data_IF_429346817898
#
_entry.id   IF_429346817898
#
_cell.length_a   1.000
_cell.length_b   1.000
_cell.length_c   1.000
_cell.angle_alpha   90.00
_cell.angle_beta   90.00
_cell.angle_gamma   90.00
#
_symmetry.space_group_name_H-M   'P 1'
#
loop_
_entity.id
_entity.type
_entity.pdbx_description
1 polymer ?
#
# COMPACT_ATOMS: atom_id res chain seq x y z
N UNK A 1 10.94 12.99 25.77
CA UNK A 1 10.82 11.63 25.48
C UNK A 1 12.53 11.56 25.49
N UNK A 2 12.48 10.31 25.49
CA UNK A 2 14.16 9.85 26.00
C UNK A 2 14.52 8.79 25.19
N UNK A 3 15.50 8.95 24.36
CA UNK A 3 16.36 7.90 23.55
C UNK A 3 16.36 6.52 24.35
N UNK A 4 15.96 5.53 22.67
CA UNK A 4 16.02 4.45 23.24
C UNK A 4 16.93 3.70 23.43
N UNK A 5 18.16 4.39 22.70
CA UNK A 5 19.52 3.90 22.37
C UNK A 5 20.23 3.98 23.26
N UNK A 6 20.73 5.52 23.90
CA UNK A 6 21.37 6.17 24.61
C UNK A 6 20.54 6.83 26.25
N UNK A 7 19.79 6.80 26.52
CA UNK A 7 18.61 7.56 27.39
C UNK A 7 18.59 8.95 27.17
N UNK A 8 19.37 9.48 26.67
CA UNK A 8 19.79 11.22 26.67
C UNK A 8 18.49 11.53 26.18
N UNK A 9 18.19 13.06 26.38
CA UNK A 9 16.61 14.04 26.30
C UNK A 9 16.89 13.96 24.49
N UNK A 10 15.52 13.98 23.62
CA UNK A 10 15.30 13.89 22.92
C UNK A 10 14.37 15.43 22.56
N UNK A 11 14.68 15.87 20.85
CA UNK A 11 14.22 17.29 20.76
C UNK A 11 13.10 16.94 20.04
N UNK A 12 11.85 17.44 19.96
CA UNK A 12 10.67 17.36 18.94
C UNK A 12 10.81 18.34 17.92
N UNK A 13 11.02 18.56 16.37
CA UNK A 13 10.81 19.51 15.91
C UNK A 13 9.62 19.49 14.32
N UNK A 14 9.07 19.97 14.03
CA UNK A 14 7.95 19.92 13.21
C UNK A 14 9.26 20.15 11.81
N UNK A 15 9.09 18.84 10.92
CA UNK A 15 10.72 19.16 9.34
C UNK A 15 9.21 18.07 7.94
N UNK A 16 10.07 18.40 7.20
CA UNK A 16 9.31 17.48 6.16
C UNK A 16 10.72 16.03 6.15
N UNK A 17 9.60 14.77 6.07
CA UNK A 17 10.70 13.37 5.91
C UNK A 17 9.87 13.07 4.98
N UNK A 18 11.33 12.28 4.23
CA UNK A 18 11.06 11.80 3.10
C UNK A 18 10.94 10.06 3.90
N UNK A 19 9.62 9.94 3.47
CA UNK A 19 9.15 8.40 3.65
C UNK A 19 8.98 7.78 2.65
N UNK A 20 10.10 6.67 3.42
CA UNK A 20 10.33 5.17 2.25
C UNK A 20 10.16 4.20 2.55
N UNK A 21 9.05 3.85 3.91
CA UNK A 21 9.10 2.95 4.54
C UNK A 21 7.37 2.06 3.23
N UNK A 22 7.42 2.54 2.49
CA UNK A 22 6.17 2.00 1.51
C UNK A 22 7.22 1.39 0.50
N UNK A 23 8.31 1.60 0.03
CA UNK A 23 8.87 1.00 -1.27
C UNK A 23 8.58 1.84 -2.63
N UNK A 24 8.17 3.47 -2.04
CA UNK A 24 7.70 3.93 -3.23
C UNK A 24 9.03 5.28 -3.13
N UNK A 25 9.64 5.87 -4.49
CA UNK A 25 10.09 7.10 -4.21
C UNK A 25 9.46 8.22 -4.28
N UNK A 26 9.90 9.43 -3.88
CA UNK A 26 9.73 10.83 -3.62
C UNK A 26 8.44 10.66 -2.88
N UNK A 27 8.26 10.43 -1.94
CA UNK A 27 6.94 10.33 -0.76
C UNK A 27 7.87 11.29 0.26
N UNK A 28 7.02 12.50 0.50
CA UNK A 28 7.72 13.18 1.63
C UNK A 28 6.49 13.66 2.35
N UNK A 29 6.50 13.50 3.82
CA UNK A 29 5.72 14.05 4.27
C UNK A 29 6.31 15.50 5.44
N UNK A 30 4.75 15.83 5.40
CA UNK A 30 5.38 17.92 5.50
C UNK A 30 4.45 17.76 7.11
N UNK A 31 5.88 18.64 7.25
CA UNK A 31 5.01 18.88 9.17
C UNK A 31 4.92 17.92 9.94
N UNK A 32 5.73 16.86 9.54
CA UNK A 32 5.37 15.70 10.97
C UNK A 32 6.49 15.98 12.44
N UNK A 33 6.20 15.31 12.94
CA UNK A 33 6.92 15.34 14.35
C UNK A 33 8.47 14.46 13.86
N UNK A 34 9.37 15.33 14.35
CA UNK A 34 10.85 13.94 14.40
C UNK A 34 10.95 14.41 15.60
N UNK A 35 11.70 13.71 16.65
CA UNK A 35 12.02 13.37 17.40
C UNK A 35 13.86 13.21 17.34
N UNK A 36 14.87 13.91 17.83
CA UNK A 36 16.05 13.68 17.30
C UNK A 36 17.13 13.58 18.53
N UNK A 37 17.87 12.88 19.01
CA UNK A 37 18.91 12.50 19.92
C UNK A 37 19.87 13.31 19.71
N UNK A 38 20.23 14.55 20.53
CA UNK A 38 21.90 15.35 20.15
C UNK A 38 22.76 14.39 20.52
N UNK A 39 22.84 13.26 21.34
CA UNK A 39 23.82 12.76 21.75
C UNK A 39 24.64 11.44 20.60
N UNK A 40 23.41 10.86 20.45
CA UNK A 40 23.50 9.19 19.42
C UNK A 40 23.60 9.51 17.91
N UNK A 41 22.37 10.83 17.43
CA UNK A 41 21.79 10.82 16.19
C UNK A 41 20.94 10.17 16.17
N UNK A 42 20.13 9.03 16.97
CA UNK A 42 19.15 8.51 16.79
C UNK A 42 17.79 9.60 16.88
N UNK A 43 17.04 9.12 15.55
CA UNK A 43 15.10 9.86 15.60
C UNK A 43 14.28 8.41 15.70
N UNK A 44 12.93 9.65 16.10
CA UNK A 44 12.00 9.17 15.62
C UNK A 44 10.97 9.77 14.93
N UNK A 45 9.78 8.68 14.04
CA UNK A 45 9.16 9.83 13.21
C UNK A 45 7.81 9.72 13.59
N UNK A 46 7.19 10.52 14.47
CA UNK A 46 5.64 10.26 15.34
C UNK A 46 5.03 10.58 13.60
N UNK A 47 4.20 9.56 13.12
CA UNK A 47 3.15 9.22 11.97
C UNK A 47 1.81 8.76 12.33
N UNK A 48 1.18 9.97 12.77
CA UNK A 48 -0.15 9.46 13.54
C UNK A 48 -1.39 9.11 12.88
N UNK A 49 -2.19 7.93 12.87
CA UNK A 49 -3.42 7.60 11.93
C UNK A 49 -2.73 7.03 10.68
N UNK A 50 -1.60 6.15 10.55
CA UNK A 50 -0.83 5.53 9.53
C UNK A 50 -1.70 4.57 8.64
N UNK A 51 -2.45 4.54 8.98
CA UNK A 51 -3.37 4.06 8.05
C UNK A 51 -4.07 4.81 7.01
N UNK A 52 -4.65 6.25 7.66
CA UNK A 52 -4.88 7.01 6.86
C UNK A 52 -3.80 7.47 5.99
N UNK A 53 -2.47 7.48 6.43
CA UNK A 53 -1.46 8.06 5.13
C UNK A 53 -1.66 7.14 3.99
N UNK A 54 -1.41 6.19 4.60
CA UNK A 54 -0.89 4.85 3.23
C UNK A 54 -2.20 5.15 2.31
N UNK A 55 -3.71 5.22 3.11
CA UNK A 55 -4.68 5.68 2.15
C UNK A 55 -4.31 7.31 1.48
N UNK A 56 -3.80 8.14 1.45
CA UNK A 56 -3.79 9.01 0.95
C UNK A 56 -2.51 9.17 -0.42
N UNK A 57 -1.66 8.13 0.91
CA UNK A 57 -0.69 7.63 -0.59
C UNK A 57 -1.50 6.81 -1.79
N UNK A 58 -2.11 6.26 -1.30
CA UNK A 58 -2.68 5.12 -2.70
C UNK A 58 -3.64 5.90 -3.24
N UNK A 59 -4.62 6.44 -3.00
CA UNK A 59 -5.60 8.00 -3.54
C UNK A 59 -4.69 8.30 -4.30
N UNK A 60 -3.44 8.66 -3.92
CA UNK A 60 -2.97 9.84 -5.08
C UNK A 60 -2.14 9.00 -6.36
N UNK A 61 -1.62 7.71 -5.73
CA UNK A 61 -1.26 6.71 -6.88
C UNK A 61 -2.09 6.36 -7.85
N UNK A 62 -3.43 6.16 -7.49
CA UNK A 62 -4.19 5.79 -8.46
C UNK A 62 -4.71 6.82 -9.39
N UNK A 63 -4.96 8.09 -8.89
CA UNK A 63 -5.06 9.00 -9.49
C UNK A 63 -3.73 9.77 -10.26
N UNK A 64 -2.97 9.40 -10.78
CA UNK A 64 -2.10 9.71 -11.73
C UNK A 64 -2.18 9.76 -13.15
N UNK A 65 -1.74 10.55 -14.09
CA UNK A 65 -2.42 10.51 -15.54
C UNK A 65 -1.11 8.91 -15.96
N UNK A 66 0.27 9.13 -15.45
CA UNK A 66 0.50 8.38 -15.97
C UNK A 66 0.55 6.94 -15.58
N UNK A 67 1.30 5.97 -16.20
CA UNK A 67 1.03 4.38 -15.65
C UNK A 67 1.96 4.08 -15.12
N UNK A 68 0.99 3.14 -14.04
CA UNK A 68 1.61 2.75 -12.71
C UNK A 68 2.97 2.35 -13.11
N UNK A 69 4.36 2.37 -12.10
CA UNK A 69 5.30 1.58 -11.91
C UNK A 69 5.47 0.45 -11.24
N UNK A 70 5.72 -0.49 -11.47
CA UNK A 70 5.85 -1.71 -10.93
C UNK A 70 6.09 -1.80 -9.09
N UNK A 71 6.79 -0.84 -8.77
CA UNK A 71 6.69 -0.40 -7.22
C UNK A 71 5.46 0.06 -6.79
N UNK A 72 4.98 0.95 -7.87
CA UNK A 72 3.43 0.94 -7.70
C UNK A 72 2.63 0.11 -7.06
N UNK A 73 2.51 -0.69 -8.41
CA UNK A 73 1.48 -2.23 -8.26
C UNK A 73 1.79 -3.19 -7.03
N UNK A 74 2.94 -2.87 -7.02
CA UNK A 74 3.19 -4.03 -5.13
C UNK A 74 3.07 -3.12 -4.33
N UNK A 75 3.11 -1.88 -4.27
CA UNK A 75 2.35 -1.15 -3.04
C UNK A 75 1.08 -1.20 -3.00
N UNK A 76 0.02 -0.78 -4.00
CA UNK A 76 -1.16 -1.03 -4.14
C UNK A 76 -1.74 -2.22 -3.56
N UNK A 77 -0.74 -3.43 -4.30
CA UNK A 77 -1.63 -4.86 -3.59
C UNK A 77 -1.43 -4.90 -2.19
N UNK A 78 0.10 -4.60 -1.50
CA UNK A 78 -0.07 -4.77 -0.04
C UNK A 78 -1.09 -4.03 0.58
N UNK A 79 -1.62 -2.62 -0.42
CA UNK A 79 -2.46 -2.24 0.73
C UNK A 79 -3.83 -2.44 0.38
N UNK A 80 -4.10 -3.25 -0.28
CA UNK A 80 -5.44 -4.43 -0.68
C UNK A 80 -4.90 -5.51 0.61
N UNK A 81 -3.73 -5.68 0.80
CA UNK A 81 -3.95 -6.69 2.20
C UNK A 81 -3.60 -8.54 1.31
N UNK A 82 -3.31 -7.98 0.01
CA UNK A 82 -3.35 -9.42 -0.69
C UNK A 82 -1.73 -9.97 -1.17
N UNK A 83 -1.95 -11.12 -0.97
CA UNK A 83 -1.07 -11.53 -1.90
C UNK A 83 -0.74 -11.33 -3.14
N UNK A 84 0.71 -11.82 -3.66
CA UNK A 84 0.83 -12.22 -5.39
C UNK A 84 -0.02 -13.01 -5.77
N UNK A 85 -0.67 -14.21 -5.22
CA UNK A 85 -1.26 -15.04 -5.39
C UNK A 85 -3.07 -14.75 -5.49
N UNK A 86 -3.22 -14.29 -4.44
CA UNK A 86 -4.42 -13.36 -4.56
C UNK A 86 -5.07 -12.24 -5.50
N UNK A 87 -4.07 -11.64 -5.68
CA UNK A 87 -3.85 -10.37 -7.08
C UNK A 87 -4.03 -11.31 -8.21
N UNK A 88 -3.76 -12.28 -8.32
CA UNK A 88 -3.28 -12.93 -9.54
C UNK A 88 -5.04 -13.56 -9.83
N UNK A 89 -5.44 -13.88 -8.68
CA UNK A 89 -6.83 -15.01 -8.45
C UNK A 89 -7.83 -13.73 -9.19
N UNK A 90 -7.88 -12.74 -8.30
CA UNK A 90 -9.05 -11.80 -8.45
C UNK A 90 -8.94 -10.78 -9.97
N UNK A 91 -7.47 -10.90 -10.92
CA UNK A 91 -7.08 -10.27 -12.25
C UNK A 91 -7.70 -11.94 -13.24
N UNK A 92 -7.93 -13.18 -12.79
CA UNK A 92 -7.93 -14.39 -13.71
C UNK A 92 -6.24 -14.13 -14.72
N UNK A 93 -5.24 -14.03 -13.58
CA UNK A 93 -4.05 -14.20 -14.10
C UNK A 93 -3.15 -14.95 -13.52
N UNK A 94 -1.95 -15.28 -13.97
CA UNK A 94 -0.93 -16.31 -13.35
C UNK A 94 -0.18 -15.34 -11.88
N UNK A 95 -0.04 -16.56 -11.29
CA UNK A 95 1.15 -15.59 -9.77
C UNK A 95 2.43 -15.25 -10.71
N UNK A 96 2.84 -16.09 -11.40
CA UNK A 96 4.04 -15.77 -12.21
C UNK A 96 4.36 -14.46 -13.49
N UNK A 97 2.66 -13.90 -13.91
CA UNK A 97 2.60 -12.76 -14.31
C UNK A 97 1.97 -11.45 -13.51
N UNK A 98 1.56 -11.90 -12.58
CA UNK A 98 1.86 -10.44 -11.19
C UNK A 98 3.44 -10.01 -11.08
N UNK A 99 3.93 -11.53 -10.51
CA UNK A 99 5.20 -10.97 -9.74
C UNK A 99 5.95 -10.45 -11.20
N UNK A 100 6.01 -10.91 -12.42
CA UNK A 100 6.49 -10.07 -13.42
C UNK A 100 6.08 -8.58 -13.18
N UNK A 101 4.79 -8.22 -13.43
CA UNK A 101 4.41 -6.52 -12.95
C UNK A 101 4.79 -5.99 -12.53
N UNK A 102 5.31 -6.97 -10.93
CA UNK A 102 6.11 -6.28 -9.95
C UNK A 102 7.96 -6.48 -9.58
N UNK A 103 8.19 -6.77 -11.05
CA UNK A 103 9.76 -6.73 -10.63
C UNK A 103 10.09 -5.55 -12.29
N UNK A 104 9.01 -5.46 -12.94
CA UNK A 104 9.24 -4.91 -14.20
C UNK A 104 9.59 -5.64 -15.39
N UNK A 105 10.08 -7.17 -15.03
CA UNK A 105 9.92 -7.66 -16.64
C UNK A 105 9.14 -8.01 -17.14
N UNK A 106 7.45 -7.72 -17.32
CA UNK A 106 6.66 -7.37 -17.98
C UNK A 106 5.73 -6.91 -17.49
N UNK A 107 5.05 -5.45 -18.55
CA UNK A 107 4.57 -4.37 -18.58
C UNK A 107 2.80 -4.95 -18.11
N UNK A 108 2.04 -4.27 -16.95
CA UNK A 108 0.73 -4.16 -16.68
C UNK A 108 0.00 -3.96 -17.65
N UNK A 109 -1.14 -4.58 -18.38
CA UNK A 109 -1.55 -4.38 -19.66
C UNK A 109 -2.31 -3.00 -19.24
N UNK A 110 -2.96 -2.07 -20.26
CA UNK A 110 -4.04 -1.25 -19.83
C UNK A 110 -5.20 -1.45 -19.12
N UNK A 111 -5.80 -2.40 -19.29
CA UNK A 111 -7.18 -3.21 -18.79
C UNK A 111 -6.53 -3.86 -17.44
N UNK A 112 -5.85 -4.64 -16.76
CA UNK A 112 -5.38 -4.94 -15.70
C UNK A 112 -4.76 -3.97 -14.66
N UNK A 113 -4.35 -2.86 -15.60
CA UNK A 113 -3.69 -1.65 -14.74
C UNK A 113 -5.08 -0.64 -13.97
N UNK A 114 -6.11 -0.48 -15.38
CA UNK A 114 -7.30 -0.06 -14.78
C UNK A 114 -8.58 -0.84 -13.57
N UNK A 115 -7.99 -1.86 -13.51
CA UNK A 115 -8.48 -2.51 -12.78
C UNK A 115 -8.31 -2.65 -11.63
N UNK A 116 -6.84 -1.99 -11.34
CA UNK A 116 -6.12 -2.49 -10.07
C UNK A 116 -6.39 -0.78 -9.28
N UNK A 117 -6.27 0.12 -10.14
CA UNK A 117 -6.61 1.28 -9.65
C UNK A 117 -8.59 1.56 -9.05
N UNK A 118 -9.27 0.98 -9.85
CA UNK A 118 -11.11 0.98 -9.93
C UNK A 118 -11.14 -0.05 -8.40
N UNK A 119 -10.10 -1.13 -7.88
CA UNK A 119 -10.33 -2.23 -6.91
C UNK A 119 -9.50 -1.13 -5.86
N UNK A 120 -8.72 -0.31 -5.95
CA UNK A 120 -8.40 0.17 -5.01
C UNK A 120 -8.78 1.46 -4.41
N UNK A 121 -9.66 1.93 -5.57
CA UNK A 121 -10.75 3.00 -5.19
C UNK A 121 -12.17 2.90 -4.87
N UNK A 122 -12.39 1.52 -4.64
CA UNK A 122 -13.90 0.54 -4.15
C UNK A 122 -13.23 -0.34 -3.84
N UNK A 123 -12.59 -1.10 -2.83
CA UNK A 123 -12.10 -2.26 -2.27
C UNK A 123 -13.45 -3.03 -2.22
N UNK A 124 -13.16 -4.61 -2.07
CA UNK A 124 -13.98 -5.33 -2.20
C UNK A 124 -14.48 -5.43 -0.96
N UNK A 125 -15.75 -5.14 -0.62
CA UNK A 125 -16.12 -4.97 0.69
C UNK A 125 -15.85 -6.37 1.57
N UNK A 126 -15.28 -6.46 3.04
CA UNK A 126 -15.63 -7.75 3.53
C UNK A 126 -16.66 -8.68 3.49
N UNK A 127 -16.94 -9.81 3.30
CA UNK A 127 -18.72 -10.42 3.57
C UNK A 127 -18.43 -10.35 4.85
N UNK A 128 -19.97 -9.88 4.78
CA UNK A 128 -20.59 -9.36 6.24
C UNK A 128 -20.52 -11.35 6.59
N UNK A 129 -20.38 -11.55 7.51
CA UNK A 129 -20.45 -12.98 7.99
C UNK A 129 -22.01 -13.27 8.30
N UNK A 130 -23.30 -12.74 7.97
CA UNK A 130 -24.33 -13.48 8.22
C UNK A 130 -25.07 -13.16 6.44
N UNK A 131 -24.01 -12.77 5.94
CA UNK A 131 -24.59 -12.97 3.73
C UNK A 131 -23.76 -13.86 3.72
N UNK A 132 -24.29 -14.99 3.06
CA UNK A 132 -23.52 -15.86 1.99
C UNK A 132 -24.47 -16.51 0.82
N UNK A 133 -23.65 -16.59 0.09
CA UNK A 133 -24.45 -16.52 -1.51
C UNK A 133 -24.44 -18.15 -1.72
N UNK A 134 -25.31 -18.36 -1.92
CA UNK A 134 -25.40 -19.69 -2.23
C UNK A 134 -24.90 -19.98 -3.62
N UNK A 135 -23.65 -20.60 -3.87
CA UNK A 135 -23.39 -21.08 -5.41
C UNK A 135 -24.87 -21.75 -6.30
N UNK A 136 -25.04 -20.77 -7.27
CA UNK A 136 -26.62 -21.80 -8.23
C UNK A 136 -26.38 -23.27 -8.14
N UNK A 137 -27.85 -23.76 -7.56
CA UNK A 137 -27.57 -25.46 -7.57
C UNK A 137 -27.49 -25.94 -9.03
N UNK A 138 -26.09 -26.62 -8.78
CA UNK A 138 -26.24 -27.63 -10.25
C UNK A 138 -27.59 -28.48 -10.31
N UNK A 139 -28.46 -28.65 -9.56
CA UNK A 139 -29.77 -28.98 -9.55
C UNK A 139 -30.52 -28.42 -11.06
N UNK A 140 -30.11 -27.42 -11.30
CA UNK A 140 -30.77 -26.69 -12.66
C UNK A 140 -30.32 -27.45 -14.03
N UNK A 141 -29.45 -28.18 -14.13
CA UNK A 141 -29.31 -28.78 -15.23
C UNK A 141 -29.79 -30.23 -15.03
N UNK A 142 -30.43 -30.52 -14.50
CA UNK A 142 -31.17 -32.29 -15.03
C UNK A 142 -31.71 -32.11 -16.26
#
# INVERSE_FOLDING_TARGET
>A
MSCLVCGSRMKAKRENYRYEAVGLPGITLQGVEVSRCGKCGEYEVAIPRIEDLHRAIAGAVISKKDRLTPAEIRFLRKHLGWTGAELAAHFGAARETVSRWETGSAPMGPTAERLLRMIVANPPAQTAPFVEFSSPSREIQS
#
